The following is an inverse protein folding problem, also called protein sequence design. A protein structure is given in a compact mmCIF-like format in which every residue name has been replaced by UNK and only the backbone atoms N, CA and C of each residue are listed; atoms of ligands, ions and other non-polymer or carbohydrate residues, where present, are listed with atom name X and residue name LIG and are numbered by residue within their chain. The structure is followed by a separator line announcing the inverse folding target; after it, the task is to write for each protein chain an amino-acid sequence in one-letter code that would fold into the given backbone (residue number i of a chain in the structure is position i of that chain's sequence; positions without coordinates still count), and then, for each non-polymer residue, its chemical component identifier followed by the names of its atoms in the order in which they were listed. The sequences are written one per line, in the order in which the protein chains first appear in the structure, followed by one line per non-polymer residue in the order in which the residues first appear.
data_IF_922030464907
#
_entry.id   IF_922030464907
#
_cell.length_a   1.000
_cell.length_b   1.000
_cell.length_c   1.000
_cell.angle_alpha   90.00
_cell.angle_beta   90.00
_cell.angle_gamma   90.00
#
_symmetry.space_group_name_H-M   'P 1'
#
loop_
_entity.id
_entity.type
_entity.pdbx_description
1 polymer ?
#
# COMPACT_ATOMS: atom_id res chain seq x y z
N UNK A 1 -8.13 -27.56 -35.70
CA UNK A 1 -6.70 -26.17 -35.84
C UNK A 1 -7.72 -25.72 -34.12
N UNK A 2 -6.60 -26.14 -32.87
CA UNK A 2 -7.02 -25.43 -31.76
C UNK A 2 -6.32 -23.94 -31.21
N UNK A 3 -6.95 -22.97 -31.31
CA UNK A 3 -5.94 -22.31 -30.97
C UNK A 3 -5.86 -22.14 -29.27
N UNK A 4 -4.23 -22.33 -28.96
CA UNK A 4 -4.16 -21.85 -27.89
C UNK A 4 -4.22 -20.71 -27.51
N UNK A 5 -4.80 -20.30 -26.48
CA UNK A 5 -5.26 -19.14 -25.84
C UNK A 5 -4.18 -19.57 -24.92
N UNK A 6 -2.49 -18.97 -24.85
CA UNK A 6 -1.79 -18.90 -23.84
C UNK A 6 -2.46 -17.86 -23.10
N UNK A 7 -3.25 -17.96 -22.30
CA UNK A 7 -3.33 -16.21 -21.02
C UNK A 7 -1.96 -16.27 -20.34
N UNK A 8 -1.28 -15.72 -20.93
CA UNK A 8 -0.22 -14.47 -20.49
C UNK A 8 -0.57 -14.06 -19.04
N UNK A 9 -0.33 -15.35 -17.97
CA UNK A 9 -0.39 -15.17 -16.70
C UNK A 9 1.07 -14.15 -16.65
N UNK A 10 0.88 -13.01 -16.33
CA UNK A 10 1.97 -12.54 -15.78
C UNK A 10 3.09 -12.95 -15.07
N UNK A 11 4.53 -13.33 -14.62
CA UNK A 11 4.95 -14.12 -13.61
C UNK A 11 4.92 -13.07 -12.45
N UNK A 12 5.06 -14.26 -11.71
CA UNK A 12 5.16 -13.75 -9.95
C UNK A 12 5.81 -12.11 -10.12
N UNK A 13 6.90 -12.07 -10.66
CA UNK A 13 8.05 -11.32 -10.84
C UNK A 13 7.76 -9.97 -11.31
N UNK A 14 6.66 -10.08 -12.50
CA UNK A 14 5.84 -8.88 -12.82
C UNK A 14 5.30 -7.62 -12.04
N UNK A 15 4.35 -9.25 -11.17
CA UNK A 15 3.19 -8.57 -10.17
C UNK A 15 3.83 -7.70 -9.53
N UNK A 16 5.15 -8.19 -8.46
CA UNK A 16 5.84 -7.86 -7.55
C UNK A 16 6.56 -6.35 -7.86
N UNK A 17 7.00 -6.38 -9.33
CA UNK A 17 7.87 -5.08 -9.94
C UNK A 17 6.82 -3.82 -9.97
N UNK A 18 5.70 -4.39 -10.56
CA UNK A 18 4.39 -3.42 -10.36
C UNK A 18 3.88 -2.97 -9.20
N UNK A 19 3.47 -4.13 -8.51
CA UNK A 19 3.35 -3.43 -6.81
C UNK A 19 4.27 -2.59 -6.12
N UNK A 20 5.50 -2.91 -6.39
CA UNK A 20 6.93 -2.13 -5.53
C UNK A 20 6.76 -0.87 -5.93
N UNK A 21 6.15 -0.41 -7.82
CA UNK A 21 6.52 0.73 -8.32
C UNK A 21 5.27 1.85 -8.07
N UNK A 22 4.35 0.61 -7.58
CA UNK A 22 3.28 1.66 -6.57
C UNK A 22 3.52 2.12 -5.36
N UNK A 23 3.65 0.94 -4.26
CA UNK A 23 4.45 0.94 -2.95
C UNK A 23 5.44 2.76 -3.28
N UNK A 24 6.79 2.46 -3.83
CA UNK A 24 7.43 3.95 -4.42
C UNK A 24 6.73 5.45 -4.96
N UNK A 25 5.61 5.35 -5.56
CA UNK A 25 4.52 6.48 -6.09
C UNK A 25 3.94 7.01 -4.53
N UNK A 26 3.88 5.80 -3.70
CA UNK A 26 3.06 6.08 -2.48
C UNK A 26 3.81 6.75 -1.73
N UNK A 27 4.74 6.11 -1.45
CA UNK A 27 6.26 7.05 -0.50
C UNK A 27 6.28 8.34 -1.17
N UNK A 28 6.69 8.77 -2.16
CA UNK A 28 6.79 9.75 -3.08
C UNK A 28 6.02 10.76 -2.95
N UNK A 29 4.88 10.50 -3.28
CA UNK A 29 3.31 11.76 -2.88
C UNK A 29 3.54 11.32 -1.27
N UNK A 30 3.62 10.58 -0.47
CA UNK A 30 3.73 11.13 1.44
C UNK A 30 4.57 11.82 1.34
N UNK A 31 6.03 11.76 1.21
CA UNK A 31 6.56 12.84 1.16
C UNK A 31 6.96 14.48 0.88
N UNK A 32 6.23 14.15 -0.25
CA UNK A 32 5.82 15.06 -1.15
C UNK A 32 4.60 16.36 -0.46
N UNK A 33 3.82 15.59 0.77
CA UNK A 33 2.45 16.52 1.04
C UNK A 33 1.54 16.19 0.59
N UNK A 34 1.15 14.86 -0.59
CA UNK A 34 0.65 15.42 -1.87
C UNK A 34 -0.23 13.92 -1.35
N UNK A 35 -1.43 14.12 -0.75
CA UNK A 35 -2.23 13.14 0.08
C UNK A 35 -3.10 12.52 -0.59
N UNK A 36 -3.95 13.73 -1.85
CA UNK A 36 -4.95 13.62 -2.73
C UNK A 36 -3.80 12.31 -3.46
N UNK A 37 -2.78 12.55 -3.78
CA UNK A 37 -1.72 11.35 -4.61
C UNK A 37 -1.76 10.14 -3.99
N UNK A 38 -1.72 10.06 -2.51
CA UNK A 38 -1.51 8.91 -1.96
C UNK A 38 -3.11 8.02 -1.93
N UNK A 39 -4.11 8.54 -1.85
CA UNK A 39 -5.45 8.49 -1.90
C UNK A 39 -5.95 7.98 -3.45
N UNK A 40 -5.66 8.57 -4.01
CA UNK A 40 -5.36 7.91 -6.03
C UNK A 40 -4.98 6.40 -5.57
N UNK A 41 -3.86 5.90 -5.32
CA UNK A 41 -3.09 4.99 -5.43
C UNK A 41 -3.75 3.85 -4.49
N UNK A 42 -5.07 3.58 -3.97
CA UNK A 42 -6.42 3.07 -3.66
C UNK A 42 -7.85 2.89 -4.34
N UNK A 43 -7.86 1.96 -3.98
CA UNK A 43 -9.52 1.92 -4.30
C UNK A 43 -10.32 2.67 -4.10
N UNK A 44 -11.61 3.37 -4.87
CA UNK A 44 -12.67 3.81 -4.74
C UNK A 44 -13.41 3.57 -2.85
N UNK A 45 -13.71 2.73 -2.87
CA UNK A 45 -13.98 1.70 -1.91
C UNK A 45 -13.17 1.23 -0.59
N UNK A 46 -12.15 1.53 -1.42
CA UNK A 46 -10.75 0.66 0.12
C UNK A 46 -11.18 0.78 1.27
N UNK A 47 -10.54 0.12 2.14
CA UNK A 47 -10.53 -0.19 3.70
C UNK A 47 -9.43 -0.09 4.17
N UNK A 48 -8.65 1.23 5.49
CA UNK A 48 -7.75 1.19 5.91
C UNK A 48 -7.68 0.71 7.19
N UNK A 49 -7.07 0.14 7.90
CA UNK A 49 -7.55 -0.72 9.35
C UNK A 49 -5.60 0.33 10.09
N UNK A 50 -5.94 1.50 10.73
CA UNK A 50 -4.89 1.76 11.47
C UNK A 50 -5.23 0.95 12.70
N UNK A 51 -3.97 0.80 13.49
CA UNK A 51 -3.26 0.55 14.72
C UNK A 51 -4.01 0.93 15.67
N UNK A 52 -5.53 0.65 16.88
CA UNK A 52 -5.60 1.63 17.79
C UNK A 52 -6.77 2.42 17.31
N UNK A 53 -6.97 2.23 16.29
CA UNK A 53 -7.98 3.49 15.76
C UNK A 53 -9.20 2.65 15.10
N UNK A 54 -10.35 2.91 14.84
CA UNK A 54 -11.77 2.61 13.58
C UNK A 54 -11.37 2.22 12.72
N UNK A 55 -11.61 1.76 11.44
CA UNK A 55 -11.72 1.61 10.16
C UNK A 55 -11.44 2.54 9.76
N UNK A 56 -11.34 3.08 8.47
CA UNK A 56 -11.10 4.14 7.70
C UNK A 56 -11.58 3.69 6.13
N UNK A 57 -12.70 4.15 5.90
CA UNK A 57 -13.37 3.74 4.24
C UNK A 57 -12.94 4.71 3.18
N UNK A 58 -12.46 4.14 2.03
CA UNK A 58 -12.73 5.41 0.45
C UNK A 58 -11.86 6.27 0.86
N UNK A 59 -11.72 6.85 -0.23
CA UNK A 59 -10.40 7.95 -0.63
C UNK A 59 -10.38 9.14 0.29
N UNK A 60 -11.85 9.74 0.26
CA UNK A 60 -11.63 11.28 0.82
C UNK A 60 -10.99 10.72 2.36
N UNK A 61 -11.63 9.33 3.39
CA UNK A 61 -11.11 9.14 4.45
C UNK A 61 -9.86 8.92 4.56
N UNK A 62 -9.24 8.12 3.55
CA UNK A 62 -7.45 7.90 3.53
C UNK A 62 -6.55 8.86 3.06
N UNK A 63 -7.19 9.63 2.52
CA UNK A 63 -6.57 10.83 2.37
C UNK A 63 -6.37 11.66 3.64
N UNK A 64 -7.14 11.76 4.59
CA UNK A 64 -7.58 12.69 5.87
C UNK A 64 -6.28 11.80 6.66
N UNK A 65 -6.46 10.48 6.63
CA UNK A 65 -6.04 9.39 7.68
C UNK A 65 -4.20 9.75 7.18
N UNK A 66 -3.76 9.77 5.84
CA UNK A 66 -2.18 10.21 5.61
C UNK A 66 -1.93 11.20 5.91
N UNK A 67 -2.85 12.30 5.91
CA UNK A 67 -2.52 13.61 6.23
C UNK A 67 -2.08 14.21 7.53
N UNK A 68 -3.28 13.79 8.43
CA UNK A 68 -2.86 13.33 9.99
C UNK A 68 -1.82 12.97 10.64
N UNK A 69 -1.52 11.28 9.90
CA UNK A 69 -0.28 10.73 10.00
C UNK A 69 0.73 11.33 9.80
N UNK A 70 0.93 12.20 8.96
CA UNK A 70 2.63 13.29 8.07
C UNK A 70 2.54 14.23 9.45
N UNK A 71 1.86 14.71 10.43
CA UNK A 71 2.41 15.57 11.18
C UNK A 71 2.81 15.17 12.48
N UNK A 72 2.86 13.76 12.61
CA UNK A 72 3.75 12.91 13.09
C UNK A 72 4.40 12.18 12.93
N UNK A 73 4.38 11.72 11.55
CA UNK A 73 5.63 10.33 11.45
C UNK A 73 6.10 10.66 9.93
N UNK A 74 7.45 10.58 9.68
CA UNK A 74 7.80 11.23 8.39
C UNK A 74 8.63 10.04 7.88
N UNK A 75 9.77 10.09 6.70
CA UNK A 75 10.92 8.89 6.16
C UNK A 75 10.39 7.80 6.21
N UNK A 76 8.82 7.18 5.60
CA UNK A 76 8.18 6.29 5.26
C UNK A 76 9.66 5.27 4.30
N UNK A 77 9.81 4.31 5.21
CA UNK A 77 10.44 2.81 4.23
C UNK A 77 9.34 1.37 4.26
N UNK A 78 9.29 1.41 3.09
CA UNK A 78 8.62 0.14 3.17
C UNK A 78 9.39 -1.23 2.58
N UNK A 79 9.06 -3.00 2.92
CA UNK A 79 9.93 -3.55 2.62
C UNK A 79 9.09 -4.77 2.64
N UNK A 80 8.81 -5.09 1.09
CA UNK A 80 8.28 -6.30 0.49
C UNK A 80 8.36 -7.40 0.99
N UNK A 81 8.13 -8.69 1.24
CA UNK A 81 8.26 -10.03 1.90
C UNK A 81 7.92 -10.79 0.99
N UNK A 82 6.78 -10.50 0.57
CA UNK A 82 5.80 -11.64 -0.21
C UNK A 82 4.71 -11.24 -0.66
N UNK A 83 4.34 -11.42 -2.09
CA UNK A 83 3.82 -11.52 -2.93
C UNK A 83 2.61 -12.33 -3.27
N UNK A 84 1.80 -12.78 -3.33
CA UNK A 84 1.01 -13.64 -4.10
C UNK A 84 0.09 -13.46 -4.75
N UNK A 85 0.05 -13.86 -6.40
CA UNK A 85 -1.64 -13.76 -7.05
C UNK A 85 -2.63 -14.67 -6.36
N UNK A 86 -3.24 -14.14 -6.14
CA UNK A 86 -5.00 -14.75 -5.39
C UNK A 86 -6.03 -14.70 -6.65
N UNK A 87 -5.91 -14.24 -7.52
CA UNK A 87 -6.71 -14.15 -9.27
C UNK A 87 -5.45 -13.43 -10.80
N UNK A 88 -6.03 -13.06 -11.50
CA UNK A 88 -5.82 -12.26 -12.35
C UNK A 88 -6.01 -11.02 -12.09
N UNK A 89 -6.82 -10.95 -11.11
CA UNK A 89 -7.23 -9.19 -11.17
C UNK A 89 -6.48 -9.02 -9.40
N UNK A 90 -6.26 -9.94 -8.49
CA UNK A 90 -6.18 -9.47 -6.96
C UNK A 90 -4.93 -10.09 -6.63
N UNK A 91 -3.90 -9.79 -5.81
CA UNK A 91 -3.19 -10.05 -5.24
C UNK A 91 -2.70 -9.36 -3.58
N UNK A 92 -1.85 -10.55 -2.87
CA UNK A 92 -1.59 -9.65 -1.35
C UNK A 92 -0.57 -9.53 -1.23
N UNK A 93 -0.11 -8.73 -0.52
CA UNK A 93 1.33 -8.25 -0.16
C UNK A 93 1.74 -8.33 1.17
N UNK A 94 3.09 -9.02 1.67
CA UNK A 94 3.14 -8.66 3.42
C UNK A 94 4.12 -8.15 3.09
N UNK A 95 4.56 -7.06 4.24
CA UNK A 95 5.74 -6.71 4.41
C UNK A 95 5.67 -5.89 5.50
N UNK A 96 6.81 -4.93 5.97
CA UNK A 96 7.27 -4.33 7.14
C UNK A 96 7.30 -3.03 6.67
N UNK A 97 7.75 -2.34 7.52
CA UNK A 97 7.66 -0.70 7.37
C UNK A 97 8.20 -0.18 8.40
N UNK A 98 9.32 1.00 8.19
CA UNK A 98 9.34 1.80 9.24
C UNK A 98 9.54 3.68 9.06
N UNK A 99 9.32 4.24 10.15
CA UNK A 99 8.91 5.51 10.03
C UNK A 99 9.93 6.45 11.16
N UNK A 100 9.86 7.39 10.91
CA UNK A 100 10.50 8.41 11.93
C UNK A 100 9.13 9.85 12.81
N UNK A 101 9.73 9.08 13.98
CA UNK A 101 8.86 10.43 14.83
C UNK A 101 9.16 11.78 14.21
N UNK A 102 8.50 12.77 14.39
CA UNK A 102 8.59 14.07 13.98
C UNK A 102 9.56 14.67 15.28
N UNK A 103 9.01 13.92 16.85
CA UNK A 103 9.61 14.57 18.03
C UNK A 103 11.19 14.55 18.31
N UNK A 104 11.33 15.40 19.63
CA UNK A 104 12.76 15.42 19.72
C UNK A 104 12.82 14.59 21.35
N UNK A 105 13.58 13.23 21.09
CA UNK A 105 14.63 12.49 20.16
C UNK A 105 13.80 12.14 18.86
N UNK A 106 14.22 12.17 17.75
CA UNK A 106 13.76 11.65 16.65
C UNK A 106 13.41 10.05 17.05
N UNK A 107 12.84 8.80 16.80
CA UNK A 107 12.54 7.70 16.83
C UNK A 107 12.30 7.19 15.97
N UNK A 108 12.77 5.60 15.65
CA UNK A 108 12.32 4.63 14.53
C UNK A 108 11.29 4.16 14.91
N UNK A 109 9.82 3.82 14.21
CA UNK A 109 8.60 3.00 14.33
C UNK A 109 9.23 2.06 13.38
N UNK A 110 9.08 0.65 13.94
CA UNK A 110 8.89 -0.40 12.80
C UNK A 110 7.46 -0.76 12.86
N UNK A 111 6.81 -1.76 11.74
CA UNK A 111 5.88 -2.26 12.23
C UNK A 111 5.84 -3.16 10.83
N UNK A 112 4.63 -4.02 10.79
CA UNK A 112 4.15 -4.88 10.14
C UNK A 112 2.85 -4.66 9.39
N UNK A 113 2.68 -4.96 7.52
CA UNK A 113 1.56 -4.81 7.25
C UNK A 113 1.06 -5.82 6.23
N UNK A 114 0.12 -6.30 5.92
CA UNK A 114 -0.28 -7.04 4.58
C UNK A 114 -1.58 -5.89 4.08
N UNK A 115 -1.26 -6.17 2.66
CA UNK A 115 -2.34 -5.04 1.52
C UNK A 115 -2.79 -5.74 0.90
N UNK A 116 -4.34 -6.09 0.35
CA UNK A 116 -4.84 -6.61 -0.60
C UNK A 116 -4.79 -5.46 -2.04
N UNK A 117 -4.33 -6.23 -3.06
CA UNK A 117 -3.97 -5.40 -4.29
C UNK A 117 -5.43 -5.19 -5.17
N UNK A 118 -6.11 -5.26 -5.48
CA UNK A 118 -6.57 -5.13 -6.71
C UNK A 118 -6.55 -4.30 -8.28
N UNK A 119 -6.26 -5.13 -9.24
CA UNK A 119 -5.92 -4.09 -10.66
C UNK A 119 -7.53 -3.89 -11.28
N UNK A 120 -7.14 -2.69 -11.18
CA UNK A 120 -8.47 -1.70 -12.14
C UNK A 120 -8.04 -0.77 -13.08
N UNK A 121 -8.52 -1.57 -14.58
CA UNK A 121 -8.10 -1.77 -15.61
C UNK A 121 -6.47 -2.12 -15.68
N UNK A 122 -5.43 -1.24 -15.71
CA UNK A 122 -3.96 -1.54 -16.19
C UNK A 122 -3.21 -1.21 -14.73
N UNK A 123 -3.97 -0.85 -13.99
CA UNK A 123 -3.21 0.03 -12.61
C UNK A 123 -3.78 -0.83 -11.25
N UNK A 124 -2.38 -1.23 -10.54
CA UNK A 124 -2.65 -2.42 -8.95
C UNK A 124 -3.16 -0.77 -8.21
N UNK A 125 -4.30 -1.19 -7.62
CA UNK A 125 -4.42 -0.28 -6.57
C UNK A 125 -4.92 -1.02 -4.71
N UNK A 126 -4.55 -0.01 -3.52
CA UNK A 126 -4.62 -1.17 -2.99
C UNK A 126 -6.15 -0.49 -2.10
N UNK A 127 -6.63 -2.21 -1.93
CA UNK A 127 -7.95 -2.24 -1.74
C UNK A 127 -8.62 -2.67 -0.35
N UNK A 128 -7.53 -2.88 0.56
CA UNK A 128 -7.65 -3.32 1.92
C UNK A 128 -5.90 -2.97 2.73
N UNK A 129 -5.81 -2.31 3.53
CA UNK A 129 -4.12 -2.05 4.11
C UNK A 129 -4.49 -1.96 5.64
N UNK A 130 -4.05 -2.89 6.00
CA UNK A 130 -3.91 -3.09 7.75
C UNK A 130 -1.97 -3.51 8.20
N UNK A 131 -1.95 -2.47 9.17
CA UNK A 131 -0.59 -2.58 9.59
C UNK A 131 -1.22 -2.30 11.15
N UNK A 132 0.66 -2.66 12.20
CA UNK A 132 0.31 -2.80 13.57
C UNK A 132 2.29 -2.35 13.67
N UNK A 133 1.99 -1.97 14.76
CA UNK A 133 3.77 -1.23 15.29
C UNK A 133 4.36 -2.52 15.90
N UNK A 134 4.02 -3.63 15.00
CA UNK A 134 5.04 -5.01 15.46
C UNK A 134 5.73 -5.29 16.36
N UNK A 135 4.81 -4.87 17.67
CA UNK A 135 4.71 -5.78 19.16
C UNK A 135 3.47 -6.69 19.28
#
# INVERSE_FOLDING_TARGET
MFALVTGLVAPVFAQQAEIDAVNAKWIDFFNKGDFAGVASLYTEDATAFPPGSGMVKGRPGIEALWKGMAEKVGDPKLTTLDVKALGPSTAREIGTFSLMTKGSPLQQVTGKYLVVWEKVGNDWKLAADIWNDGK
#
